data_IF_354041457299
#
_entry.id   IF_354041457299
#
_cell.length_a   1.000
_cell.length_b   1.000
_cell.length_c   1.000
_cell.angle_alpha   90.00
_cell.angle_beta   90.00
_cell.angle_gamma   90.00
#
_symmetry.space_group_name_H-M   'P 1'
#
loop_
_entity.id
_entity.type
_entity.pdbx_description
1 polymer ?
#
# COMPACT_ATOMS: atom_id res chain seq x y z
N UNK A 1 -3.03 12.07 31.94
CA UNK A 1 -3.01 13.07 30.78
C UNK A 1 -3.97 13.27 29.49
N UNK A 2 -4.28 14.23 28.34
CA UNK A 2 -5.00 13.63 27.48
C UNK A 2 -4.82 13.10 26.49
N UNK A 3 -5.50 12.13 25.78
CA UNK A 3 -5.59 11.37 24.95
C UNK A 3 -5.40 11.85 24.06
N UNK A 4 -4.55 11.50 22.61
CA UNK A 4 -3.91 12.11 21.54
C UNK A 4 -5.44 11.48 20.41
N UNK A 5 -5.24 12.72 19.81
CA UNK A 5 -5.96 12.48 18.71
C UNK A 5 -6.15 11.77 17.37
N UNK A 6 -6.56 10.39 17.10
CA UNK A 6 -5.46 9.98 15.69
C UNK A 6 -7.05 9.96 14.82
N UNK A 7 -6.91 10.81 13.91
CA UNK A 7 -7.50 10.66 12.29
C UNK A 7 -7.77 9.52 11.24
N UNK A 8 -8.71 8.17 11.85
CA UNK A 8 -8.44 7.65 10.89
C UNK A 8 -9.23 7.40 9.65
N UNK A 9 -8.47 7.75 8.00
CA UNK A 9 -8.55 7.92 6.98
C UNK A 9 -9.17 6.93 6.88
N UNK A 10 -10.11 6.53 5.70
CA UNK A 10 -10.48 4.95 5.01
C UNK A 10 -11.70 5.33 4.29
N UNK A 11 -11.81 4.27 3.27
CA UNK A 11 -12.70 4.08 2.03
C UNK A 11 -11.78 4.26 1.01
N UNK A 12 -12.25 5.27 0.04
CA UNK A 12 -11.55 6.10 -0.96
C UNK A 12 -12.56 5.86 -2.36
N UNK A 13 -11.79 6.49 -3.22
CA UNK A 13 -12.43 6.16 -4.83
C UNK A 13 -11.56 5.64 -5.43
N UNK A 14 -11.46 4.01 -4.87
CA UNK A 14 -10.41 2.79 -5.31
C UNK A 14 -11.39 1.78 -5.69
N UNK A 15 -10.77 0.77 -6.06
CA UNK A 15 -11.50 -0.30 -6.59
C UNK A 15 -11.23 -1.35 -5.43
N UNK A 16 -10.47 -0.74 -4.07
CA UNK A 16 -10.20 -1.14 -3.31
C UNK A 16 -10.82 -0.45 -1.96
N UNK A 17 -12.16 -0.55 -2.27
CA UNK A 17 -12.95 0.73 -1.11
C UNK A 17 -13.38 0.06 0.15
N UNK A 18 -13.85 -1.26 -0.45
CA UNK A 18 -14.48 -2.25 1.03
C UNK A 18 -13.10 -2.77 1.37
N UNK A 19 -11.98 -2.89 1.04
CA UNK A 19 -10.72 -3.65 2.10
C UNK A 19 -10.46 -2.76 2.69
N UNK A 20 -10.32 -1.57 2.40
CA UNK A 20 -10.23 0.03 3.30
C UNK A 20 -11.19 0.29 4.19
N UNK A 21 -12.27 -0.29 4.25
CA UNK A 21 -13.31 -0.20 5.18
C UNK A 21 -13.32 -1.51 6.34
N UNK A 22 -12.95 -2.45 5.85
CA UNK A 22 -11.72 -3.93 6.86
C UNK A 22 -10.70 -3.52 7.32
N UNK A 23 -9.88 -2.81 7.20
CA UNK A 23 -8.57 -2.50 7.51
C UNK A 23 -9.00 -1.39 8.72
N UNK A 24 -9.54 -0.25 8.02
CA UNK A 24 -9.89 0.61 8.80
C UNK A 24 -10.81 0.10 10.40
N UNK A 25 -12.05 -0.46 10.24
CA UNK A 25 -12.24 -1.60 11.40
C UNK A 25 -11.56 -1.84 11.94
N UNK A 26 -10.13 -2.81 11.79
CA UNK A 26 -9.46 -3.63 12.54
C UNK A 26 -8.59 -2.68 13.68
N UNK A 27 -8.05 -1.28 12.75
CA UNK A 27 -7.72 -0.76 13.09
C UNK A 27 -8.26 -0.36 14.75
N UNK A 28 -9.07 0.06 14.44
CA UNK A 28 -9.97 1.10 15.17
C UNK A 28 -10.30 0.13 16.76
N UNK A 29 -10.59 -1.09 15.91
CA UNK A 29 -10.76 -2.18 17.11
C UNK A 29 -9.58 -2.32 18.05
N UNK A 30 -8.06 -2.37 17.40
CA UNK A 30 -7.30 -2.57 18.22
C UNK A 30 -6.21 -1.64 18.44
N UNK A 31 -6.64 -0.52 18.18
CA UNK A 31 -5.85 0.84 18.77
C UNK A 31 -6.14 1.00 20.40
N UNK A 32 -4.89 0.96 21.16
CA UNK A 32 -4.83 1.36 22.34
C UNK A 32 -6.00 2.73 23.30
N UNK A 33 -6.91 2.37 23.28
CA UNK A 33 -8.19 3.32 23.66
C UNK A 33 -7.66 3.89 25.02
N UNK A 34 -6.44 3.49 25.35
CA UNK A 34 -5.99 4.27 27.07
C UNK A 34 -5.08 5.49 26.74
N UNK A 35 -4.55 5.37 25.50
CA UNK A 35 -3.61 6.38 24.78
C UNK A 35 -3.96 7.33 23.80
N UNK A 36 -5.25 6.88 23.11
CA UNK A 36 -5.98 7.22 21.86
C UNK A 36 -7.71 7.60 21.36
N UNK A 37 -7.71 8.66 21.16
CA UNK A 37 -8.89 8.63 21.09
C UNK A 37 -9.03 9.12 19.37
N UNK A 38 -10.29 8.06 18.83
CA UNK A 38 -10.35 7.66 17.88
C UNK A 38 -11.42 8.85 17.09
N UNK A 39 -10.93 9.34 15.50
CA UNK A 39 -11.23 10.05 14.97
C UNK A 39 -11.74 9.63 13.43
N UNK A 40 -13.08 9.14 13.09
CA UNK A 40 -13.48 8.45 11.92
C UNK A 40 -13.37 9.65 10.88
N UNK A 41 -12.63 9.60 9.56
CA UNK A 41 -12.55 10.47 8.40
C UNK A 41 -12.86 9.49 7.32
N UNK A 42 -14.04 9.45 6.82
CA UNK A 42 -14.38 8.37 5.83
C UNK A 42 -14.92 8.89 4.47
N UNK A 43 -13.92 8.27 3.35
CA UNK A 43 -14.20 8.82 2.06
C UNK A 43 -14.76 7.94 1.84
N UNK A 44 -15.94 8.45 0.68
CA UNK A 44 -17.02 7.77 0.03
C UNK A 44 -16.42 7.75 -1.38
N UNK A 45 -17.29 6.66 -2.67
CA UNK A 45 -16.85 6.14 -3.85
C UNK A 45 -16.87 7.19 -4.77
N UNK A 46 -17.37 8.25 -4.67
CA UNK A 46 -16.85 9.48 -5.08
C UNK A 46 -16.04 10.52 -4.71
N UNK A 47 -15.41 10.45 -3.60
CA UNK A 47 -14.09 11.05 -3.25
C UNK A 47 -14.75 11.80 -2.32
N UNK A 48 -15.80 12.32 -1.81
CA UNK A 48 -15.86 12.88 -0.62
C UNK A 48 -15.75 12.84 0.82
N UNK A 49 -15.30 13.38 1.52
CA UNK A 49 -14.83 13.15 3.21
C UNK A 49 -15.84 13.83 3.93
N UNK A 50 -16.37 12.70 4.77
CA UNK A 50 -17.12 12.86 6.40
C UNK A 50 -16.64 12.68 7.05
N UNK A 51 -17.04 13.23 8.36
CA UNK A 51 -17.01 12.56 9.47
C UNK A 51 -18.48 11.59 9.68
N UNK A 52 -17.76 10.10 10.75
CA UNK A 52 -18.17 9.03 10.91
C UNK A 52 -18.60 8.97 12.13
N UNK A 53 -19.49 8.41 12.79
CA UNK A 53 -19.50 8.38 13.89
C UNK A 53 -19.14 7.27 14.33
N UNK A 54 -17.99 6.89 15.50
CA UNK A 54 -17.37 5.51 15.72
C UNK A 54 -18.23 3.90 15.98
N UNK A 55 -19.36 4.43 16.53
CA UNK A 55 -20.51 3.59 16.67
C UNK A 55 -20.84 3.20 15.54
N UNK A 56 -21.21 3.44 14.41
CA UNK A 56 -22.11 3.21 13.99
C UNK A 56 -21.31 3.86 12.12
N UNK A 57 -20.29 3.74 11.68
CA UNK A 57 -19.77 4.36 10.77
C UNK A 57 -20.20 3.13 9.46
N UNK A 58 -20.23 1.46 9.49
CA UNK A 58 -19.99 1.10 9.32
C UNK A 58 -22.06 0.26 8.42
N UNK A 59 -21.76 0.00 7.50
CA UNK A 59 -23.53 -1.41 7.35
C UNK A 59 -22.55 -2.48 6.72
N UNK A 60 -23.25 -3.78 7.42
CA UNK A 60 -22.60 -5.19 7.22
C UNK A 60 -21.56 -5.08 7.64
N UNK A 61 -20.65 -4.90 8.52
CA UNK A 61 -19.44 -4.97 8.81
C UNK A 61 -18.49 -5.96 8.97
N UNK A 62 -19.36 -7.21 9.36
CA UNK A 62 -19.36 -8.55 9.49
C UNK A 62 -19.44 -9.78 8.23
N UNK A 63 -19.84 -8.80 7.37
CA UNK A 63 -19.82 -9.75 5.73
C UNK A 63 -18.54 -8.64 4.69
N UNK A 64 -17.58 -9.25 4.76
CA UNK A 64 -16.62 -8.65 3.86
C UNK A 64 -17.12 -7.97 2.10
N UNK A 65 -17.97 -8.98 1.60
CA UNK A 65 -18.36 -8.99 0.56
C UNK A 65 -19.73 -8.04 0.21
N UNK A 66 -20.23 -7.26 1.31
CA UNK A 66 -21.50 -6.30 1.65
C UNK A 66 -20.99 -5.45 2.84
N UNK A 67 -19.84 -4.89 2.97
CA UNK A 67 -19.27 -3.87 3.78
C UNK A 67 -19.35 -2.71 3.38
N UNK A 68 -19.81 -1.82 3.84
CA UNK A 68 -20.31 -0.84 2.95
C UNK A 68 -20.24 0.66 4.10
N UNK A 69 -19.51 2.07 3.36
CA UNK A 69 -19.46 3.21 4.33
C UNK A 69 -21.27 3.69 4.57
N UNK A 70 -21.44 3.68 5.97
CA UNK A 70 -22.74 4.71 6.17
C UNK A 70 -22.56 5.57 5.67
N UNK A 71 -23.81 6.57 4.95
CA UNK A 71 -23.72 7.88 4.65
C UNK A 71 -23.94 8.43 5.69
N UNK A 72 -23.09 9.69 5.85
CA UNK A 72 -23.04 11.08 6.84
C UNK A 72 -23.31 12.32 6.22
N UNK A 73 -23.97 12.73 7.23
CA UNK A 73 -24.37 14.51 6.48
C UNK A 73 -23.49 15.15 6.77
N UNK A 74 -22.24 15.01 7.42
CA UNK A 74 -21.31 16.15 7.81
C UNK A 74 -20.19 15.98 6.55
N UNK A 75 -20.00 16.83 5.72
CA UNK A 75 -18.90 16.82 4.52
C UNK A 75 -17.86 17.51 5.19
N UNK A 76 -16.56 16.87 5.04
CA UNK A 76 -15.46 17.65 5.75
C UNK A 76 -14.57 18.40 4.40
N UNK A 77 -14.03 19.81 4.97
CA UNK A 77 -13.20 20.34 3.61
C UNK A 77 -11.56 20.76 5.07
N UNK A 78 -10.82 20.84 3.77
CA UNK A 78 -9.61 20.93 4.57
C UNK A 78 -8.95 22.33 4.12
N UNK A 79 -8.33 22.92 4.95
CA UNK A 79 -7.75 24.16 5.06
C UNK A 79 -6.25 23.92 5.11
N UNK A 80 -5.60 24.39 3.54
CA UNK A 80 -3.85 23.89 3.65
C UNK A 80 -3.36 25.10 4.58
N UNK A 81 -1.79 24.75 4.99
CA UNK A 81 -0.96 25.96 5.54
C UNK A 81 -1.57 26.63 7.09
N UNK A 82 -2.68 25.83 8.02
CA UNK A 82 -2.94 26.12 8.91
C UNK A 82 -1.98 24.86 9.63
N UNK A 83 -1.66 25.57 11.59
CA UNK A 83 -1.19 24.68 12.17
C UNK A 83 -2.00 23.83 13.18
N UNK A 84 -2.81 24.79 13.30
CA UNK A 84 -4.21 23.67 13.75
C UNK A 84 -6.06 24.21 13.17
N UNK A 85 -6.73 22.89 13.47
CA UNK A 85 -8.07 23.25 13.29
C UNK A 85 -8.01 23.44 11.40
N UNK A 86 -7.20 22.41 10.95
CA UNK A 86 -6.93 21.97 9.51
C UNK A 86 -8.42 21.37 8.90
N UNK A 87 -8.90 20.97 9.75
CA UNK A 87 -10.09 20.31 8.98
C UNK A 87 -11.39 21.15 9.73
N UNK A 88 -12.66 21.28 9.03
CA UNK A 88 -13.65 22.04 9.11
C UNK A 88 -15.03 21.48 8.27
N UNK A 89 -16.00 21.74 8.81
CA UNK A 89 -17.35 21.37 8.12
C UNK A 89 -17.39 22.12 7.19
N UNK A 90 -17.47 21.30 5.92
CA UNK A 90 -17.72 22.06 4.53
C UNK A 90 -18.98 22.78 4.59
N UNK A 91 -20.23 22.68 5.37
CA UNK A 91 -21.58 23.15 5.21
C UNK A 91 -21.67 24.45 5.88
N UNK A 92 -20.97 24.09 7.16
CA UNK A 92 -20.93 25.28 8.49
C UNK A 92 -20.08 26.06 8.51
N UNK A 93 -18.50 25.41 7.95
CA UNK A 93 -17.54 26.55 8.65
C UNK A 93 -16.88 26.11 9.45
N UNK A 94 -17.13 25.82 10.59
CA UNK A 94 -16.76 25.40 11.55
C UNK A 94 -16.08 24.33 11.93
N UNK A 95 -14.72 24.74 12.60
CA UNK A 95 -13.69 23.77 12.76
C UNK A 95 -13.77 22.73 13.57
N UNK A 96 -13.40 21.35 13.17
CA UNK A 96 -14.11 20.14 13.77
C UNK A 96 -12.50 20.45 15.36
N UNK A 97 -12.75 19.51 16.47
CA UNK A 97 -11.68 19.47 17.40
C UNK A 97 -10.40 18.83 16.41
N UNK A 98 -9.14 19.34 17.28
CA UNK A 98 -8.08 19.23 16.75
C UNK A 98 -7.73 17.82 16.47
N UNK A 99 -6.87 17.10 15.56
CA UNK A 99 -6.12 15.93 15.43
C UNK A 99 -5.16 15.97 15.28
N UNK A 100 -4.20 15.08 15.97
CA UNK A 100 -2.87 14.83 16.02
C UNK A 100 -2.25 14.16 15.44
N UNK A 101 -3.01 13.19 14.70
CA UNK A 101 -1.61 12.65 13.93
C UNK A 101 -3.03 12.20 13.12
N UNK A 102 -2.97 11.82 11.65
CA UNK A 102 -3.75 10.72 10.74
C UNK A 102 -2.88 9.56 10.29
N UNK A 103 -3.99 8.80 10.41
CA UNK A 103 -3.72 7.21 9.93
C UNK A 103 -4.47 7.30 8.68
N UNK A 104 -4.01 7.14 7.50
CA UNK A 104 -4.77 6.76 6.49
C UNK A 104 -4.21 5.36 6.19
N UNK A 105 -5.64 4.76 5.50
CA UNK A 105 -5.94 3.53 5.28
C UNK A 105 -6.82 3.37 4.00
N UNK A 106 -6.40 4.46 3.14
CA UNK A 106 -6.99 4.25 1.63
C UNK A 106 -6.27 3.58 0.69
N UNK A 107 -6.62 2.23 0.54
CA UNK A 107 -5.65 1.21 -0.39
C UNK A 107 -5.97 1.64 -2.11
N UNK A 108 -4.95 1.56 -2.69
CA UNK A 108 -5.11 1.69 -4.23
C UNK A 108 -4.79 3.21 -4.53
N UNK A 109 -5.42 3.65 -5.63
CA UNK A 109 -5.25 4.86 -6.30
C UNK A 109 -5.62 5.94 -5.18
N UNK A 110 -5.34 7.15 -5.24
CA UNK A 110 -5.34 8.10 -4.86
C UNK A 110 -4.97 8.01 -3.11
N UNK A 111 -4.75 6.78 -2.81
CA UNK A 111 -4.47 6.42 -1.75
C UNK A 111 -2.98 6.29 -1.05
N UNK A 112 -2.41 5.77 -1.69
CA UNK A 112 -0.84 5.29 -2.02
C UNK A 112 0.00 5.53 -3.10
N UNK A 113 -0.70 6.33 -3.94
CA UNK A 113 0.60 7.23 -4.82
C UNK A 113 0.71 8.96 -4.63
N UNK A 114 0.80 9.06 -3.48
CA UNK A 114 1.25 10.41 -2.88
C UNK A 114 0.27 11.38 -2.87
N UNK A 115 -1.06 11.20 -3.43
CA UNK A 115 -1.95 12.24 -3.58
C UNK A 115 -2.54 12.61 -2.03
N UNK A 116 -2.71 11.41 -1.31
CA UNK A 116 -3.18 11.28 -0.38
C UNK A 116 -2.47 12.56 0.79
N UNK A 117 -1.34 11.68 0.61
CA UNK A 117 0.12 12.25 1.47
C UNK A 117 0.40 13.99 1.10
N UNK A 118 0.58 13.97 0.05
CA UNK A 118 0.61 15.73 -0.80
C UNK A 118 -0.70 16.60 0.06
N UNK A 119 -2.09 16.07 0.22
CA UNK A 119 -2.53 16.93 0.80
C UNK A 119 -3.10 16.66 2.19
N UNK A 120 -2.23 15.77 2.83
CA UNK A 120 -2.03 15.77 4.53
C UNK A 120 -0.79 16.73 5.07
N UNK A 121 0.00 16.67 3.94
CA UNK A 121 1.66 17.56 4.05
C UNK A 121 1.11 19.01 4.28
N UNK A 122 0.28 19.60 2.85
CA UNK A 122 0.49 20.76 2.85
C UNK A 122 -0.78 21.27 4.32
N UNK A 123 -1.11 20.56 4.55
CA UNK A 123 -2.38 20.99 5.83
C UNK A 123 -1.94 20.73 7.07
N UNK A 124 -0.21 20.28 7.04
CA UNK A 124 0.59 20.10 8.48
C UNK A 124 0.04 19.30 9.29
N UNK A 125 -0.39 18.57 8.58
CA UNK A 125 -0.91 17.03 9.56
C UNK A 125 0.03 15.70 9.90
N UNK A 126 0.42 15.49 10.87
CA UNK A 126 1.16 14.16 10.79
C UNK A 126 0.15 13.22 10.56
N UNK A 127 1.02 12.14 9.50
CA UNK A 127 0.13 10.70 9.06
C UNK A 127 1.00 9.61 9.38
N UNK A 128 0.67 8.59 8.87
CA UNK A 128 1.19 7.66 9.08
C UNK A 128 1.63 6.81 7.98
N UNK A 129 2.87 6.01 7.42
CA UNK A 129 3.37 5.40 6.60
C UNK A 129 3.83 6.76 5.83
N UNK A 130 4.42 6.23 4.81
CA UNK A 130 5.37 6.77 3.63
C UNK A 130 4.70 8.07 3.19
N UNK A 131 5.93 9.26 3.00
CA UNK A 131 5.49 10.41 2.35
C UNK A 131 5.00 10.07 0.52
N UNK A 132 5.34 11.60 -0.08
CA UNK A 132 4.90 11.65 -1.13
C UNK A 132 5.34 11.03 -2.61
N UNK A 133 6.81 11.13 -1.64
CA UNK A 133 7.92 10.59 -2.61
C UNK A 133 8.18 8.83 -2.72
N UNK A 134 8.35 8.48 -1.63
CA UNK A 134 8.31 6.81 -1.57
C UNK A 134 6.43 5.83 -1.34
N UNK A 135 5.86 7.06 -1.47
CA UNK A 135 4.21 6.16 -1.99
C UNK A 135 4.29 6.52 -3.49
N UNK A 136 4.64 7.68 -4.17
CA UNK A 136 4.43 7.90 -5.77
C UNK A 136 5.47 6.77 -6.45
N UNK A 137 6.71 6.40 -6.11
CA UNK A 137 7.74 5.90 -6.82
C UNK A 137 6.99 4.35 -6.33
N UNK A 138 7.27 3.44 -5.05
CA UNK A 138 6.70 2.56 -4.98
C UNK A 138 4.92 2.20 -5.59
N UNK A 139 4.19 2.55 -6.07
CA UNK A 139 3.23 3.06 -6.73
C UNK A 139 3.51 2.72 -8.23
N UNK A 140 4.08 3.29 -9.07
CA UNK A 140 4.21 3.13 -10.07
C UNK A 140 5.13 2.37 -10.22
N UNK A 141 5.37 0.87 -11.16
CA UNK A 141 5.88 -0.15 -11.35
C UNK A 141 7.07 -0.15 -11.84
N UNK A 142 6.91 1.03 -12.85
CA UNK A 142 8.10 0.92 -13.97
C UNK A 142 8.90 1.93 -13.21
N UNK A 143 8.27 3.25 -12.35
CA UNK A 143 9.54 3.70 -11.68
C UNK A 143 10.18 3.06 -10.45
N UNK A 144 9.68 2.12 -9.83
CA UNK A 144 10.26 1.03 -8.91
C UNK A 144 11.44 0.60 -9.02
N UNK A 145 10.97 -0.28 -10.75
CA UNK A 145 11.40 -1.37 -11.08
C UNK A 145 12.90 -0.51 -11.78
N UNK A 146 12.81 0.55 -12.23
CA UNK A 146 13.87 1.32 -12.40
C UNK A 146 15.22 1.72 -11.57
N UNK A 147 14.53 2.35 -10.43
CA UNK A 147 15.46 2.66 -8.93
C UNK A 147 15.66 1.25 -8.09
N UNK A 148 15.20 0.19 -8.07
CA UNK A 148 15.72 -0.84 -7.57
C UNK A 148 16.97 -1.63 -8.63
N UNK A 149 16.47 -1.54 -9.80
CA UNK A 149 17.63 -1.71 -10.28
C UNK A 149 18.70 -0.88 -10.63
N UNK A 150 19.11 0.14 -10.53
CA UNK A 150 19.81 1.31 -10.30
C UNK A 150 20.45 1.06 -9.46
N UNK A 151 20.12 0.93 -7.89
CA UNK A 151 20.76 0.10 -6.50
C UNK A 151 20.83 -1.21 -6.61
N UNK A 152 21.35 -1.26 -7.21
CA UNK A 152 21.89 -3.12 -7.98
C UNK A 152 20.90 -4.36 -7.33
N UNK A 153 19.96 -4.05 -7.47
CA UNK A 153 18.48 -4.63 -6.71
C UNK A 153 17.71 -5.80 -8.18
N UNK A 154 17.43 -6.85 -7.78
CA UNK A 154 16.97 -7.90 -8.91
C UNK A 154 15.36 -7.42 -9.31
N UNK A 155 15.11 -7.45 -10.31
CA UNK A 155 13.79 -7.23 -10.41
C UNK A 155 13.63 -7.89 -11.90
N UNK A 156 12.31 -8.39 -12.37
CA UNK A 156 11.95 -9.09 -13.11
C UNK A 156 12.64 -8.24 -14.84
N UNK A 157 13.53 -8.63 -15.10
CA UNK A 157 13.57 -8.02 -16.92
C UNK A 157 12.11 -7.49 -16.90
N UNK A 158 12.02 -6.21 -17.87
CA UNK A 158 10.72 -5.66 -18.47
C UNK A 158 10.60 -4.96 -19.42
N UNK A 159 9.46 -4.07 -19.74
CA UNK A 159 9.81 -2.58 -21.64
C UNK A 159 8.23 -2.41 -20.89
N UNK A 160 8.47 -1.30 -20.99
CA UNK A 160 7.81 -0.09 -20.45
C UNK A 160 6.91 0.01 -22.15
N UNK A 161 5.18 0.38 -21.91
CA UNK A 161 4.69 0.93 -22.65
C UNK A 161 3.62 2.06 -22.32
N UNK A 162 3.80 3.15 -23.41
CA UNK A 162 2.97 4.20 -23.25
C UNK A 162 1.98 4.40 -24.25
N UNK A 163 1.00 4.85 -24.56
CA UNK A 163 0.26 4.82 -25.56
C UNK A 163 0.98 5.84 -27.21
N UNK A 164 2.12 6.53 -27.14
CA UNK A 164 3.04 6.86 -27.92
C UNK A 164 4.19 6.05 -28.42
N UNK A 165 4.67 4.70 -27.30
CA UNK A 165 5.60 3.76 -28.10
C UNK A 165 5.23 2.71 -28.05
N UNK A 166 3.78 2.29 -28.15
CA UNK A 166 3.72 1.32 -27.98
C UNK A 166 4.10 0.01 -29.43
N UNK A 167 3.38 0.82 -30.63
CA UNK A 167 3.65 0.70 -31.36
C UNK A 167 4.88 0.21 -32.32
N UNK A 168 6.21 0.49 -31.63
CA UNK A 168 6.91 0.10 -31.54
C UNK A 168 7.76 -1.48 -31.07
N UNK A 169 7.14 -2.28 -30.39
CA UNK A 169 6.95 -3.02 -29.47
C UNK A 169 6.20 -4.29 -30.31
N UNK A 170 6.74 -4.75 -31.41
CA UNK A 170 6.17 -6.03 -31.87
C UNK A 170 5.74 -7.48 -30.52
N UNK A 171 5.13 -7.71 -30.66
CA UNK A 171 5.28 -9.14 -29.88
C UNK A 171 6.04 -10.01 -30.04
N UNK A 172 6.69 -10.51 -30.83
CA UNK A 172 8.24 -10.93 -31.48
C UNK A 172 9.06 -10.38 -30.66
N UNK A 173 9.38 -8.69 -31.01
CA UNK A 173 10.35 -8.17 -30.01
C UNK A 173 10.41 -8.26 -28.67
N UNK A 174 9.36 -8.50 -28.00
CA UNK A 174 9.00 -8.25 -26.79
C UNK A 174 9.09 -9.88 -26.41
N UNK A 175 9.08 -10.92 -26.91
CA UNK A 175 8.94 -12.59 -26.26
C UNK A 175 10.52 -12.85 -26.88
N UNK A 176 11.21 -11.88 -27.60
CA UNK A 176 12.79 -12.38 -28.31
C UNK A 176 13.67 -11.63 -26.74
N UNK A 177 13.09 -10.75 -26.36
CA UNK A 177 13.55 -9.83 -25.35
C UNK A 177 13.28 -10.54 -23.84
N UNK A 178 12.13 -10.55 -23.51
CA UNK A 178 12.05 -11.19 -21.85
C UNK A 178 11.34 -12.68 -22.14
N UNK A 179 11.35 -13.63 -23.06
CA UNK A 179 10.91 -14.73 -22.69
C UNK A 179 9.27 -15.08 -22.68
N UNK A 180 8.74 -16.41 -22.47
CA UNK A 180 7.24 -16.47 -22.28
C UNK A 180 7.55 -17.50 -20.58
N UNK A 181 6.71 -17.38 -19.96
CA UNK A 181 5.35 -16.40 -20.21
C UNK A 181 5.60 -14.69 -19.80
N UNK A 182 5.00 -14.00 -19.99
CA UNK A 182 4.48 -12.77 -19.81
C UNK A 182 3.69 -12.34 -18.85
N UNK A 183 4.05 -11.45 -17.88
CA UNK A 183 3.06 -11.03 -17.00
C UNK A 183 2.71 -9.48 -17.82
N UNK A 184 1.54 -8.75 -17.98
CA UNK A 184 1.16 -7.51 -18.61
C UNK A 184 0.59 -7.04 -16.97
N UNK A 185 0.69 -5.44 -17.03
CA UNK A 185 0.15 -4.86 -15.84
C UNK A 185 0.15 -3.19 -16.30
N UNK A 186 -1.04 -3.05 -15.44
CA UNK A 186 -0.97 -1.14 -15.42
C UNK A 186 -0.10 -0.59 -14.47
N UNK A 187 0.81 0.34 -14.95
CA UNK A 187 1.85 0.97 -13.88
C UNK A 187 1.58 0.94 -12.14
N UNK A 188 0.04 1.98 -12.07
CA UNK A 188 0.01 2.46 -11.30
C UNK A 188 -0.48 1.79 -10.72
N UNK A 189 -1.40 0.51 -10.78
CA UNK A 189 -2.46 -0.17 -10.24
C UNK A 189 -2.34 -1.30 -8.72
N UNK A 190 -2.89 -1.29 -7.65
CA UNK A 190 -3.05 -2.42 -6.92
C UNK A 190 -3.51 -4.10 -7.48
N UNK A 191 -3.79 -4.55 -6.30
CA UNK A 191 -4.24 -5.60 -6.05
C UNK A 191 -4.81 -6.46 -7.50
N UNK A 192 -3.67 -6.71 -8.35
CA UNK A 192 -3.46 -7.48 -9.76
C UNK A 192 -4.99 -6.66 -10.58
N UNK A 193 -5.52 -5.73 -10.46
CA UNK A 193 -5.88 -5.15 -11.36
C UNK A 193 -5.43 -5.02 -12.86
N UNK A 194 -6.52 -5.23 -13.97
CA UNK A 194 -5.85 -5.50 -15.03
C UNK A 194 -4.37 -6.16 -15.57
N UNK A 195 -4.32 -6.81 -14.50
CA UNK A 195 -3.19 -7.86 -14.93
C UNK A 195 -3.09 -9.10 -15.56
N UNK A 196 -2.43 -9.61 -16.72
CA UNK A 196 -3.15 -10.63 -17.34
C UNK A 196 -1.37 -11.54 -17.45
N UNK A 197 -1.81 -12.74 -17.30
CA UNK A 197 -0.58 -13.88 -17.71
C UNK A 197 -1.05 -14.39 -18.95
N UNK A 198 0.35 -13.98 -19.93
CA UNK A 198 0.17 -14.41 -21.18
C UNK A 198 1.36 -15.61 -21.84
N UNK A 199 0.85 -15.70 -22.76
CA UNK A 199 1.81 -17.26 -22.94
C UNK A 199 1.62 -17.34 -24.83
N UNK A 200 0.83 -16.30 -25.52
CA UNK A 200 0.89 -16.10 -27.12
C UNK A 200 0.34 -14.98 -27.52
N UNK A 201 0.51 -14.59 -28.71
CA UNK A 201 0.62 -13.51 -29.21
C UNK A 201 -1.00 -12.70 -29.30
N UNK A 202 -1.85 -13.21 -29.47
CA UNK A 202 -3.45 -13.10 -29.40
C UNK A 202 -3.02 -12.67 -27.89
N UNK A 203 -3.20 -13.23 -26.60
CA UNK A 203 -2.92 -12.97 -25.25
C UNK A 203 -2.48 -11.78 -25.35
N UNK A 204 -1.54 -11.20 -25.87
CA UNK A 204 -0.66 -10.50 -25.80
C UNK A 204 -1.28 -8.81 -25.71
N UNK A 205 -1.80 -8.88 -27.27
CA UNK A 205 -2.60 -8.39 -27.60
C UNK A 205 -4.05 -7.45 -27.13
N UNK A 206 -4.92 -8.46 -26.33
CA UNK A 206 -5.63 -8.61 -25.15
C UNK A 206 -5.26 -7.85 -24.14
N UNK A 207 -4.33 -8.23 -23.20
CA UNK A 207 -3.65 -8.36 -22.12
C UNK A 207 -3.19 -6.79 -22.09
N UNK A 208 -2.30 -6.33 -23.35
CA UNK A 208 -2.26 -4.60 -23.19
C UNK A 208 -3.38 -3.84 -23.69
N UNK A 209 -4.41 -3.87 -24.50
CA UNK A 209 -5.46 -3.01 -24.54
C UNK A 209 -6.42 -3.24 -23.02
N UNK A 210 -6.41 -4.36 -22.55
CA UNK A 210 -7.20 -4.23 -21.37
C UNK A 210 -6.32 -3.52 -20.12
N UNK A 211 -4.95 -3.68 -20.17
CA UNK A 211 -4.05 -3.09 -19.37
C UNK A 211 -4.53 -1.42 -19.18
N UNK A 212 -4.26 -0.99 -20.45
CA UNK A 212 -4.53 0.28 -21.21
C UNK A 212 -5.95 0.85 -20.70
N UNK A 213 -6.90 0.25 -20.70
CA UNK A 213 -8.32 0.35 -20.04
C UNK A 213 -7.81 1.12 -18.56
N UNK A 214 -6.86 0.71 -17.57
CA UNK A 214 -6.78 1.55 -16.40
C UNK A 214 -5.88 2.52 -16.04
N UNK A 215 -4.84 2.39 -17.16
CA UNK A 215 -3.65 3.52 -16.94
C UNK A 215 -3.44 3.90 -17.99
N UNK A 216 -2.41 4.42 -17.99
CA UNK A 216 -1.62 5.46 -19.81
C UNK A 216 -0.54 4.84 -19.55
N UNK A 217 0.45 4.24 -18.39
CA UNK A 217 1.33 3.68 -18.64
C UNK A 217 1.28 1.82 -18.51
N UNK A 218 2.49 1.12 -19.34
CA UNK A 218 1.76 -0.51 -18.78
C UNK A 218 3.27 -1.03 -18.83
N UNK A 219 3.68 -1.99 -18.01
CA UNK A 219 4.49 -2.52 -17.75
C UNK A 219 4.27 -4.01 -18.32
N UNK A 220 5.13 -4.64 -19.58
CA UNK A 220 5.11 -6.18 -19.35
C UNK A 220 6.49 -6.73 -18.79
N UNK A 221 6.28 -7.68 -18.33
CA UNK A 221 7.62 -8.32 -17.50
C UNK A 221 7.86 -9.95 -17.73
N UNK A 222 9.18 -10.42 -17.78
CA UNK A 222 8.99 -11.53 -17.83
C UNK A 222 8.09 -12.39 -16.61
N UNK A 223 7.35 -13.39 -16.86
CA UNK A 223 7.05 -14.22 -15.49
C UNK A 223 8.36 -14.95 -15.02
N UNK A 224 8.31 -14.85 -13.36
CA UNK A 224 9.61 -15.05 -12.89
C UNK A 224 8.86 -16.71 -12.48
N UNK A 225 9.63 -17.40 -12.27
CA UNK A 225 8.85 -19.17 -11.69
C UNK A 225 9.84 -19.30 -10.01
N UNK A 226 8.90 -18.63 -8.85
CA UNK A 226 9.25 -18.28 -7.87
C UNK A 226 8.45 -19.30 -6.55
N UNK A 227 8.73 -19.11 -5.47
CA UNK A 227 7.48 -18.70 -4.37
C UNK A 227 7.64 -17.77 -4.16
N UNK A 228 6.66 -16.99 -3.88
CA UNK A 228 6.16 -15.79 -3.24
C UNK A 228 6.03 -15.25 -1.71
N UNK A 229 7.14 -14.96 -1.50
CA UNK A 229 7.75 -14.57 -0.17
C UNK A 229 7.15 -13.04 0.32
N UNK A 230 6.65 -12.69 1.15
CA UNK A 230 6.62 -11.39 1.91
C UNK A 230 7.37 -10.97 3.03
N UNK A 231 7.50 -9.50 3.42
CA UNK A 231 8.72 -9.35 4.26
C UNK A 231 7.98 -7.63 4.22
N UNK A 232 7.55 -7.52 5.87
CA UNK A 232 7.56 -6.49 6.66
C UNK A 232 8.50 -5.58 7.03
N UNK A 233 8.55 -4.55 6.29
CA UNK A 233 9.50 -3.63 7.30
C UNK A 233 8.71 -2.32 7.55
N UNK A 234 9.01 -1.47 8.86
CA UNK A 234 9.15 -0.91 9.79
C UNK A 234 9.89 -0.15 10.51
N UNK A 235 9.94 1.36 10.34
CA UNK A 235 10.61 2.52 10.79
C UNK A 235 10.87 3.68 9.69
N UNK A 236 11.43 4.62 9.74
CA UNK A 236 11.84 5.73 9.11
C UNK A 236 13.42 5.55 8.86
N UNK A 237 14.53 6.61 9.65
CA UNK A 237 16.25 6.41 9.56
C UNK A 237 16.67 4.83 9.26
N UNK A 238 16.32 4.09 10.41
CA UNK A 238 16.63 2.59 11.33
C UNK A 238 15.76 1.83 11.06
N UNK A 239 14.84 1.57 9.88
CA UNK A 239 14.00 0.65 9.23
C UNK A 239 14.43 -1.22 9.96
N UNK A 240 13.73 -1.51 10.28
CA UNK A 240 13.66 -3.12 10.41
C UNK A 240 12.55 -3.86 9.95
N UNK A 241 13.02 -5.13 9.51
CA UNK A 241 12.24 -6.12 8.69
C UNK A 241 11.55 -7.41 9.62
N UNK A 242 10.53 -7.95 9.41
CA UNK A 242 10.44 -8.53 9.91
C UNK A 242 10.53 -9.77 9.91
N UNK A 243 10.82 -11.08 10.24
CA UNK A 243 10.03 -12.79 9.94
C UNK A 243 9.67 -12.20 8.34
N UNK A 244 9.90 -13.72 7.51
CA UNK A 244 9.10 -13.02 6.19
C UNK A 244 7.92 -14.81 6.30
N UNK A 245 7.09 -14.40 5.31
CA UNK A 245 5.84 -15.01 4.90
C UNK A 245 5.48 -15.35 3.96
N UNK A 246 4.95 -16.77 2.96
CA UNK A 246 4.67 -16.92 2.15
C UNK A 246 3.28 -17.16 1.92
N UNK A 247 2.82 -16.85 0.57
CA UNK A 247 1.31 -17.34 0.15
C UNK A 247 1.87 -18.39 -0.80
N UNK A 248 1.09 -19.23 -0.40
CA UNK A 248 1.02 -20.60 -1.16
C UNK A 248 -0.31 -20.69 -1.97
N UNK A 249 -0.29 -20.22 -3.58
CA UNK A 249 -1.03 -20.63 -4.29
C UNK A 249 -2.02 -21.59 -4.62
N UNK A 250 -3.32 -21.87 -4.27
CA UNK A 250 -3.81 -23.18 -4.66
C UNK A 250 -3.91 -23.36 -6.26
N UNK A 251 -4.17 -22.24 -7.21
CA UNK A 251 -3.91 -22.54 -8.04
C UNK A 251 -2.73 -21.66 -9.57
N UNK A 252 -2.57 -21.81 -10.23
CA UNK A 252 -0.99 -20.94 -11.28
C UNK A 252 -1.20 -19.27 -11.35
N UNK A 253 -2.96 -18.64 -10.67
CA UNK A 253 -3.03 -17.26 -10.82
C UNK A 253 -3.95 -16.79 -9.83
N UNK A 254 -3.55 -15.84 -9.11
CA UNK A 254 -3.90 -14.96 -7.57
C UNK A 254 -4.99 -13.92 -8.22
N UNK A 255 -6.01 -14.26 -8.37
CA UNK A 255 -6.75 -13.09 -8.66
C UNK A 255 -7.42 -12.00 -7.86
N UNK A 256 -7.73 -10.97 -7.84
CA UNK A 256 -8.12 -9.78 -6.73
C UNK A 256 -9.09 -10.23 -5.85
N UNK A 257 -10.16 -11.35 -6.57
CA UNK A 257 -10.90 -12.13 -5.50
C UNK A 257 -10.45 -13.06 -4.72
N UNK A 258 -9.79 -13.89 -5.08
CA UNK A 258 -8.83 -14.46 -4.27
C UNK A 258 -7.79 -13.87 -3.22
N UNK A 259 -7.57 -12.85 -3.76
CA UNK A 259 -6.90 -11.67 -2.61
C UNK A 259 -7.61 -11.69 -1.12
N UNK A 260 -8.94 -11.34 -1.09
CA UNK A 260 -9.84 -10.35 0.06
C UNK A 260 -10.82 -11.01 0.00
N UNK A 261 -11.65 -11.71 -0.76
CA UNK A 261 -13.05 -12.87 -1.02
C UNK A 261 -13.35 -13.93 -0.54
N UNK A 262 -11.79 -14.53 -0.91
CA UNK A 262 -11.89 -16.39 -0.90
C UNK A 262 -10.53 -16.59 0.05
N UNK A 263 -11.09 -16.90 0.83
CA UNK A 263 -10.57 -17.35 2.13
C UNK A 263 -9.45 -18.79 1.41
N UNK A 264 -10.44 -19.56 1.10
CA UNK A 264 -9.55 -20.88 0.04
C UNK A 264 -8.65 -20.73 -1.06
N UNK A 265 -8.19 -19.60 -1.52
CA UNK A 265 -7.55 -19.41 -2.98
C UNK A 265 -5.62 -19.12 -2.34
N UNK A 266 -5.86 -19.20 -1.34
CA UNK A 266 -4.24 -19.06 -0.98
C UNK A 266 -3.92 -19.12 0.06
N UNK A 267 -3.20 -19.82 1.11
CA UNK A 267 -2.58 -20.37 2.02
C UNK A 267 -1.57 -19.47 2.55
N UNK A 268 -2.22 -18.69 3.54
CA UNK A 268 -0.64 -17.64 4.28
C UNK A 268 -0.11 -18.42 5.34
N UNK A 269 1.12 -18.46 5.04
CA UNK A 269 2.40 -19.43 6.19
C UNK A 269 2.85 -18.37 6.50
N UNK A 270 3.52 -18.47 7.96
CA UNK A 270 3.76 -17.20 8.71
C UNK A 270 4.74 -18.13 10.35
N UNK A 271 5.89 -18.45 10.13
CA UNK A 271 7.28 -18.05 9.18
C UNK A 271 6.92 -18.83 8.19
N UNK A 272 7.80 -18.05 6.77
CA UNK A 272 7.68 -18.99 5.48
C UNK A 272 8.87 -20.36 6.27
N UNK A 273 8.14 -21.39 5.47
CA UNK A 273 9.49 -22.54 5.44
C UNK A 273 10.91 -22.08 4.52
N UNK A 274 11.43 -21.41 4.64
CA UNK A 274 13.03 -21.14 4.33
C UNK A 274 14.05 -21.61 5.28
N UNK A 275 15.25 -21.36 4.67
CA UNK A 275 16.39 -21.92 5.09
C UNK A 275 16.86 -20.25 6.08
N UNK A 276 17.12 -20.14 7.40
CA UNK A 276 17.48 -18.89 8.24
C UNK A 276 18.34 -17.89 7.51
N UNK A 277 19.44 -18.41 6.81
CA UNK A 277 19.98 -17.55 5.99
C UNK A 277 19.27 -16.90 4.74
N UNK A 278 18.51 -17.89 4.16
CA UNK A 278 17.42 -17.06 2.76
C UNK A 278 16.14 -15.95 3.53
N UNK A 279 16.06 -16.32 4.83
CA UNK A 279 15.07 -15.65 5.66
C UNK A 279 16.09 -14.08 5.92
N UNK A 280 17.33 -14.09 6.19
CA UNK A 280 18.12 -13.17 6.48
C UNK A 280 18.03 -12.39 5.39
N UNK A 281 18.36 -12.58 4.03
CA UNK A 281 19.32 -12.39 2.80
C UNK A 281 17.85 -11.52 2.34
N UNK A 282 16.73 -12.12 2.35
CA UNK A 282 15.30 -11.30 2.11
C UNK A 282 14.88 -9.96 2.94
N UNK A 283 15.20 -10.22 4.05
CA UNK A 283 15.10 -8.97 4.96
C UNK A 283 16.14 -8.12 5.49
N UNK A 284 17.38 -8.30 4.32
CA UNK A 284 18.36 -7.31 3.68
C UNK A 284 18.05 -6.42 2.77
N UNK A 285 17.37 -7.41 2.19
CA UNK A 285 17.34 -6.62 0.57
C UNK A 285 15.45 -5.97 0.46
N UNK A 286 14.86 -6.62 1.88
CA UNK A 286 13.80 -5.76 2.03
C UNK A 286 14.10 -4.02 2.51
N UNK A 287 14.64 -4.43 3.54
CA UNK A 287 15.57 -2.97 3.96
C UNK A 287 15.75 -2.21 3.29
N UNK A 288 17.04 -2.69 2.13
CA UNK A 288 17.84 -1.81 1.31
C UNK A 288 16.47 -1.57 0.25
N UNK A 289 15.51 -2.20 -0.51
CA UNK A 289 14.60 -1.90 -1.18
C UNK A 289 13.76 -0.36 -0.68
N UNK A 290 13.05 -0.49 0.48
CA UNK A 290 12.67 0.02 1.50
C UNK A 290 13.44 1.32 1.21
N UNK A 291 14.49 1.49 1.79
CA UNK A 291 15.49 2.34 2.05
C UNK A 291 15.63 3.40 0.38
N UNK A 292 15.92 2.60 -0.35
CA UNK A 292 16.16 2.97 -2.42
C UNK A 292 14.90 3.78 -2.51
N UNK A 293 14.14 3.36 -2.27
CA UNK A 293 12.63 3.72 -2.48
C UNK A 293 12.34 5.02 -1.57
N UNK A 294 12.83 5.88 -0.69
CA UNK A 294 12.05 6.90 0.07
C UNK A 294 11.29 6.24 0.75
N UNK A 295 10.88 5.07 1.08
CA UNK A 295 9.62 4.84 1.95
C UNK A 295 10.04 5.22 3.58
N UNK A 296 9.14 5.35 4.39
CA UNK A 296 9.15 5.86 5.68
C UNK A 296 7.70 5.13 6.72
N UNK A 297 7.51 4.86 7.98
CA UNK A 297 7.00 4.38 8.84
C UNK A 297 6.38 3.13 8.19
N UNK A 298 5.96 2.20 6.83
CA UNK A 298 5.59 0.80 7.46
C UNK A 298 6.04 1.11 5.43
N UNK A 299 6.09 -0.56 5.27
CA UNK A 299 6.07 -0.93 3.53
C UNK A 299 6.04 -2.71 3.85
N UNK A 300 5.36 -3.50 2.96
CA UNK A 300 5.45 -4.66 3.01
C UNK A 300 6.12 -4.87 1.46
N UNK A 301 7.08 -5.54 1.13
CA UNK A 301 8.21 -5.97 0.16
C UNK A 301 8.05 -7.77 -0.65
N UNK A 302 7.37 -7.75 -1.36
CA UNK A 302 7.19 -8.39 -1.94
C UNK A 302 8.15 -9.34 -2.88
N UNK A 303 8.81 -10.87 -2.98
CA UNK A 303 9.76 -10.91 -3.75
C UNK A 303 9.29 -12.81 -4.50
N UNK A 304 9.98 -12.83 -5.50
CA UNK A 304 9.82 -14.19 -5.52
C UNK A 304 11.61 -14.67 -5.24
N UNK A 305 11.22 -15.86 -4.77
CA UNK A 305 12.41 -16.60 -4.67
C UNK A 305 12.42 -17.70 -5.67
N UNK A 306 13.46 -17.79 -6.23
CA UNK A 306 13.61 -18.89 -7.31
C UNK A 306 14.47 -20.19 -6.59
N UNK A 307 14.16 -21.61 -7.26
CA UNK A 307 14.86 -22.97 -7.26
C UNK A 307 16.14 -22.53 -6.85
N UNK A 308 16.99 -21.26 -7.54
CA UNK A 308 18.23 -21.03 -7.19
C UNK A 308 18.52 -20.35 -5.82
N UNK A 309 17.87 -20.30 -5.09
CA UNK A 309 17.66 -19.14 -3.78
C UNK A 309 18.13 -18.07 -4.35
N UNK A 310 17.46 -17.10 -5.87
CA UNK A 310 18.14 -15.81 -6.24
C UNK A 310 16.58 -15.09 -5.89
N UNK A 311 16.63 -14.05 -4.91
CA UNK A 311 15.27 -12.79 -4.52
C UNK A 311 15.24 -12.07 -5.49
N UNK A 312 13.86 -11.92 -6.20
CA UNK A 312 13.79 -11.30 -7.41
C UNK A 312 12.57 -10.28 -6.78
N UNK A 313 12.65 -8.70 -6.80
CA UNK A 313 11.66 -8.04 -6.52
C UNK A 313 10.57 -8.10 -7.19
N UNK A 314 9.19 -7.96 -6.55
CA UNK A 314 8.13 -7.76 -7.42
C UNK A 314 7.54 -6.79 -7.47
N UNK A 315 6.86 -6.34 -6.13
CA UNK A 315 6.64 -5.03 -5.90
C UNK A 315 6.83 -4.70 -4.38
N UNK A 316 6.90 -3.62 -3.98
CA UNK A 316 6.32 -2.57 -2.67
C UNK A 316 5.30 -1.97 -2.72
N UNK A 317 4.53 -2.14 -1.05
CA UNK A 317 3.36 -1.79 -0.79
C UNK A 317 3.60 -0.69 0.47
N UNK A 318 3.13 0.43 0.36
CA UNK A 318 3.13 1.37 1.58
C UNK A 318 2.37 1.20 2.20
N UNK A 319 1.22 1.18 1.91
CA UNK A 319 -0.05 1.10 2.89
C UNK A 319 -0.34 -0.41 2.97
N UNK A 320 -0.35 -0.97 3.39
CA UNK A 320 -0.16 -2.95 3.45
C UNK A 320 -1.72 -2.75 3.99
N UNK A 321 -2.91 -4.33 3.15
CA UNK A 321 -3.51 -4.19 4.52
C UNK A 321 -3.40 -4.61 5.63
N UNK A 322 -4.86 -4.31 6.54
CA UNK A 322 -4.55 -4.44 8.08
C UNK A 322 -5.90 -4.98 8.25
N UNK A 323 -6.52 -5.79 7.36
CA UNK A 323 -7.61 -6.60 7.94
C UNK A 323 -7.01 -8.19 9.19
N UNK A 324 -7.81 -8.67 9.25
CA UNK A 324 -7.31 -9.88 10.08
C UNK A 324 -6.56 -11.27 9.23
N UNK A 325 -6.83 -11.40 8.46
CA UNK A 325 -5.83 -11.98 7.29
C UNK A 325 -4.85 -11.53 6.90
N UNK A 326 -4.46 -10.10 6.41
CA UNK A 326 -3.75 -9.51 6.23
C UNK A 326 -2.22 -9.59 6.44
N UNK A 327 -1.01 -9.55 5.87
CA UNK A 327 0.27 -10.62 5.82
C UNK A 327 0.95 -9.39 7.05
N UNK A 328 0.77 -8.32 6.25
CA UNK A 328 1.66 -7.46 7.37
C UNK A 328 1.45 -7.48 8.67
N UNK A 329 0.48 -7.21 9.36
CA UNK A 329 0.45 -8.04 10.93
C UNK A 329 0.74 -9.09 11.39
N UNK A 330 0.61 -9.93 10.50
CA UNK A 330 0.88 -11.24 11.16
C UNK A 330 2.35 -11.42 11.40
N UNK A 331 3.11 -10.86 9.80
CA UNK A 331 4.51 -10.84 10.03
C UNK A 331 4.71 -9.94 11.50
N UNK A 332 4.69 -9.36 11.44
CA UNK A 332 5.22 -8.73 13.06
C UNK A 332 5.07 -9.37 14.47
N UNK A 333 3.66 -9.72 14.21
CA UNK A 333 3.34 -10.71 15.40
C UNK A 333 4.13 -12.05 15.79
N UNK A 334 4.34 -12.53 13.93
CA UNK A 334 5.51 -13.79 14.52
C UNK A 334 6.87 -13.26 14.65
N UNK A 335 7.15 -12.09 14.60
CA UNK A 335 8.42 -11.24 14.61
C UNK A 335 8.38 -10.78 16.20
N UNK A 336 7.31 -10.73 17.00
CA UNK A 336 7.17 -10.60 18.60
C UNK A 336 6.21 -8.90 18.65
N UNK A 337 6.00 -8.36 17.85
CA UNK A 337 4.86 -6.70 17.60
C UNK A 337 3.76 -7.63 17.79
N UNK A 338 3.04 -7.40 18.66
CA UNK A 338 1.57 -7.64 18.66
C UNK A 338 0.76 -6.28 17.63
N UNK A 339 -0.46 -6.62 17.48
CA UNK A 339 -1.36 -5.89 16.58
C UNK A 339 -1.44 -4.30 17.07
N UNK A 340 -1.92 -3.93 18.60
CA UNK A 340 -1.83 -2.92 19.47
C UNK A 340 -0.53 -2.15 18.93
N UNK A 341 0.58 -2.70 19.68
CA UNK A 341 2.26 -2.33 19.70
C UNK A 341 2.50 -1.78 18.23
N UNK A 342 1.83 -2.69 17.24
CA UNK A 342 2.51 -2.22 15.94
C UNK A 342 1.75 -0.62 15.64
N UNK A 343 0.36 -0.24 15.47
CA UNK A 343 -0.58 0.45 15.31
C UNK A 343 0.33 1.46 16.31
N UNK A 344 0.36 1.44 17.48
CA UNK A 344 1.48 2.33 18.41
C UNK A 344 2.29 3.05 17.79
N UNK A 345 3.38 2.08 17.94
CA UNK A 345 4.44 2.24 16.83
C UNK A 345 4.83 2.74 15.07
N UNK A 346 3.73 2.81 14.46
CA UNK A 346 3.14 3.35 13.87
C UNK A 346 3.17 4.76 14.10
N UNK A 347 1.77 5.46 14.46
CA UNK A 347 1.69 6.23 15.11
C UNK A 347 2.51 7.18 15.55
N UNK A 348 3.69 7.06 16.46
CA UNK A 348 4.84 7.20 16.98
C UNK A 348 6.08 7.72 15.74
N UNK A 349 5.95 7.00 14.61
CA UNK A 349 7.00 6.83 13.90
C UNK A 349 6.52 8.42 13.14
N UNK A 350 5.12 8.51 12.91
CA UNK A 350 4.16 9.29 11.64
C UNK A 350 4.79 10.56 12.84
N UNK A 351 4.76 10.73 13.92
CA UNK A 351 5.07 12.05 14.52
C UNK A 351 6.82 12.50 14.38
N UNK A 352 7.16 11.36 15.25
CA UNK A 352 8.81 11.84 14.78
C UNK A 352 9.17 11.94 13.47
N UNK A 353 8.64 11.65 12.28
CA UNK A 353 9.10 12.29 11.08
C UNK A 353 8.39 13.52 10.92
N UNK A 354 7.20 13.51 10.92
CA UNK A 354 6.42 15.21 10.97
C UNK A 354 7.57 16.11 11.95
N UNK A 355 7.82 15.44 13.27
CA UNK A 355 9.38 16.73 13.81
C UNK A 355 10.61 17.02 13.68
N UNK A 356 10.91 15.85 12.87
CA UNK A 356 12.02 16.40 11.85
C UNK A 356 11.48 17.20 10.72
N UNK A 357 10.89 16.95 10.10
CA UNK A 357 10.60 17.63 9.03
C UNK A 357 10.54 19.10 9.32
N UNK A 358 9.51 19.53 10.55
CA UNK A 358 9.16 20.40 10.81
C UNK A 358 10.67 21.28 11.43
N UNK A 359 11.61 20.93 11.46
CA UNK A 359 13.08 21.78 11.99
C UNK A 359 13.96 22.17 10.95
N UNK A 360 13.59 21.83 9.85
CA UNK A 360 14.01 22.30 8.40
C UNK A 360 13.63 23.16 7.61
N UNK A 361 14.56 24.74 7.45
CA UNK A 361 14.74 25.69 7.32
C UNK A 361 13.66 25.41 5.95
N UNK A 362 12.89 26.51 5.92
CA UNK A 362 12.13 27.16 4.69
C UNK A 362 12.30 28.54 4.32
N UNK A 363 13.54 29.05 4.90
CA UNK A 363 13.93 30.58 3.96
C UNK A 363 14.86 30.21 4.41
N UNK A 364 15.98 31.76 3.88
CA UNK A 364 17.36 31.45 3.78
C UNK A 364 17.42 32.53 5.05
N UNK A 365 16.72 33.43 5.31
CA UNK A 365 16.77 34.17 6.50
C UNK A 365 16.53 33.41 7.73
#
# INVERSE_FOLDING_TARGET
MAKMRVGIVFGGKSAEHEVSLQSAKNIVEAIDKSRFDVVLLGIDKQGLWHINDAGNYLLNAQDPARIALRPSTVTLAQIPGREAQQLINAESGQPLAAIDVIFPIVHGTLGEDGSLQGMLRMANLPFVGSDVLGSAACMDKDVTKRLLRDAGLAVAPFITLTRANRAQFSFADVEAKLGLPLFVKPANQGSSVGVSKVKNEEQYHQAVALAFEFDHKVVVEQGIKGREIECAVLGNDHPQASTCGEIVLNSEFYAYDTKYIDDQGAKVVVPAAIAPEINDKIRAIAVQAYQTLGCSGMARVDVFLTADNEVVINEINTLPGFTNISMYPKLWQASGLDYTSLITRLIELALERHAADRVLKTSMN
#
